data_IF_317212319046
#
_entry.id   IF_317212319046
#
_cell.length_a   1.000
_cell.length_b   1.000
_cell.length_c   1.000
_cell.angle_alpha   90.00
_cell.angle_beta   90.00
_cell.angle_gamma   90.00
#
_symmetry.space_group_name_H-M   'P 1'
#
loop_
_entity.id
_entity.type
_entity.pdbx_description
1 polymer ?
#
# COMPACT_ATOMS: atom_id res chain seq x y z
N UNK A 1 -29.05 -19.63 17.62
CA UNK A 1 -28.20 -18.41 17.38
C UNK A 1 -28.61 -18.08 15.82
N UNK A 2 -27.87 -18.98 15.15
CA UNK A 2 -28.31 -18.63 13.58
C UNK A 2 -28.84 -19.01 12.81
N UNK A 3 -29.40 -19.47 13.23
CA UNK A 3 -31.52 -19.77 12.59
C UNK A 3 -32.35 -18.63 12.28
N UNK A 4 -32.54 -17.85 13.10
CA UNK A 4 -33.16 -16.37 13.05
C UNK A 4 -32.42 -15.83 11.58
N UNK A 5 -31.02 -15.79 11.59
CA UNK A 5 -30.16 -15.15 10.61
C UNK A 5 -30.12 -15.76 9.13
N UNK A 6 -30.18 -17.49 9.31
CA UNK A 6 -30.38 -17.77 7.84
C UNK A 6 -31.83 -18.01 7.82
N UNK A 7 -33.32 -17.57 8.33
CA UNK A 7 -34.35 -17.67 8.17
C UNK A 7 -34.69 -16.17 7.56
N UNK A 8 -34.20 -15.24 7.87
CA UNK A 8 -34.44 -13.87 7.58
C UNK A 8 -33.57 -13.98 6.22
N UNK A 9 -32.43 -14.29 5.88
CA UNK A 9 -31.96 -14.15 4.17
C UNK A 9 -32.93 -15.13 3.49
N UNK A 10 -33.41 -16.16 3.71
CA UNK A 10 -34.54 -17.05 3.23
C UNK A 10 -35.43 -16.31 2.60
N UNK A 11 -36.14 -15.15 4.19
CA UNK A 11 -37.39 -14.53 3.61
C UNK A 11 -37.26 -13.81 2.63
N UNK A 12 -36.19 -12.96 2.72
CA UNK A 12 -35.67 -11.79 2.08
C UNK A 12 -34.82 -12.17 0.87
N UNK A 13 -34.57 -13.47 -0.01
CA UNK A 13 -33.89 -13.57 -0.97
C UNK A 13 -34.12 -13.16 -1.97
N UNK A 14 -34.39 -12.01 -2.22
CA UNK A 14 -34.29 -11.14 -3.69
C UNK A 14 -33.42 -10.29 -2.91
N UNK A 15 -33.31 -9.75 -1.64
CA UNK A 15 -32.50 -8.38 -1.61
C UNK A 15 -31.45 -9.46 -1.08
N UNK A 16 -31.39 -10.09 -0.64
CA UNK A 16 -29.85 -11.04 -0.56
C UNK A 16 -29.43 -11.27 -1.82
N UNK A 17 -30.00 -12.15 -3.04
CA UNK A 17 -29.43 -12.03 -4.21
C UNK A 17 -28.61 -10.74 -4.73
N UNK A 18 -29.91 -9.83 -4.64
CA UNK A 18 -29.66 -8.29 -5.29
C UNK A 18 -28.00 -7.83 -4.51
N UNK A 19 -28.13 -7.93 -3.05
CA UNK A 19 -26.74 -7.60 -2.39
C UNK A 19 -25.48 -8.01 -2.94
N UNK A 20 -25.58 -9.67 -2.99
CA UNK A 20 -24.53 -10.88 -3.22
C UNK A 20 -23.94 -10.11 -4.55
N UNK A 21 -24.81 -10.10 -6.08
CA UNK A 21 -24.21 -8.94 -7.02
C UNK A 21 -23.70 -7.82 -7.05
N UNK A 22 -23.88 -7.27 -6.31
CA UNK A 22 -23.63 -5.45 -6.19
C UNK A 22 -22.34 -5.88 -5.55
N UNK A 23 -22.07 -7.01 -4.73
CA UNK A 23 -20.99 -7.00 -3.93
C UNK A 23 -19.78 -8.07 -4.70
N UNK A 24 -20.24 -9.01 -5.70
CA UNK A 24 -19.65 -9.45 -6.43
C UNK A 24 -18.89 -8.77 -7.54
N UNK A 25 -20.08 -7.93 -8.19
CA UNK A 25 -19.73 -6.40 -9.17
C UNK A 25 -18.40 -5.50 -8.89
N UNK A 26 -18.88 -4.91 -7.81
CA UNK A 26 -17.56 -4.06 -6.87
C UNK A 26 -16.60 -5.04 -6.77
N UNK A 27 -16.31 -6.09 -6.33
CA UNK A 27 -15.25 -6.69 -5.93
C UNK A 27 -14.43 -7.15 -7.26
N UNK A 28 -15.17 -6.97 -8.44
CA UNK A 28 -14.43 -7.58 -10.12
C UNK A 28 -13.93 -5.99 -10.47
N UNK A 29 -14.54 -5.00 -9.87
CA UNK A 29 -14.05 -3.74 -10.09
C UNK A 29 -13.24 -3.36 -9.61
N UNK A 30 -12.66 -3.60 -8.33
CA UNK A 30 -11.71 -3.64 -7.45
C UNK A 30 -10.71 -4.43 -7.60
N UNK A 31 -10.82 -5.64 -7.86
CA UNK A 31 -9.74 -6.57 -8.70
C UNK A 31 -9.25 -6.06 -9.78
N UNK A 32 -9.85 -5.63 -10.53
CA UNK A 32 -9.51 -4.60 -11.64
C UNK A 32 -8.73 -3.49 -11.87
N UNK A 33 -8.80 -3.02 -10.82
CA UNK A 33 -8.34 -1.36 -10.23
C UNK A 33 -6.96 -2.04 -9.20
N UNK A 34 -6.80 -3.34 -8.60
CA UNK A 34 -5.54 -3.94 -8.04
C UNK A 34 -4.54 -3.73 -8.71
N UNK A 35 -3.47 -2.37 -7.81
CA UNK A 35 -2.05 -2.67 -8.21
C UNK A 35 -1.40 -3.54 -7.77
N UNK A 36 -0.89 -4.68 -8.93
CA UNK A 36 0.04 -6.20 -8.45
C UNK A 36 1.65 -5.60 -8.69
N UNK A 37 1.99 -5.05 -7.56
CA UNK A 37 3.31 -5.40 -7.45
C UNK A 37 3.75 -6.33 -6.99
N UNK A 38 5.04 -6.67 -8.13
CA UNK A 38 5.97 -8.27 -8.39
C UNK A 38 6.55 -8.25 -7.18
N UNK A 39 7.13 -7.48 -5.93
CA UNK A 39 7.77 -7.39 -4.92
C UNK A 39 7.42 -6.75 -3.55
N UNK A 40 7.42 -6.81 -2.62
CA UNK A 40 6.75 -5.94 -1.37
C UNK A 40 8.39 -5.06 -1.68
N UNK A 41 7.85 -3.57 -1.12
CA UNK A 41 9.06 -2.84 -0.43
C UNK A 41 9.43 -3.01 0.65
N UNK A 42 10.81 -3.90 0.71
CA UNK A 42 11.44 -4.25 1.99
C UNK A 42 12.51 -3.24 2.35
N UNK A 43 12.34 -2.42 2.00
CA UNK A 43 14.01 -1.68 1.92
C UNK A 43 13.47 -0.38 3.42
N UNK A 44 14.00 -0.36 4.52
CA UNK A 44 13.69 0.84 5.19
C UNK A 44 13.62 2.22 4.51
N UNK A 45 12.86 3.04 4.73
CA UNK A 45 12.60 4.42 4.19
C UNK A 45 14.08 4.91 4.25
N UNK A 46 14.39 5.31 3.42
CA UNK A 46 15.82 6.07 3.77
C UNK A 46 15.85 7.34 2.51
N UNK A 47 16.32 8.68 3.37
CA UNK A 47 16.40 9.97 2.61
C UNK A 47 18.30 9.70 2.38
N UNK A 48 18.45 10.60 1.01
CA UNK A 48 20.06 10.12 0.82
C UNK A 48 19.93 11.86 0.04
N UNK A 49 20.50 12.07 1.12
CA UNK A 49 22.01 13.53 0.38
C UNK A 49 23.12 13.35 -0.22
N UNK A 50 23.12 13.86 -1.43
CA UNK A 50 24.32 14.08 -2.22
C UNK A 50 24.83 15.49 -2.46
N UNK A 51 26.31 15.37 -2.12
CA UNK A 51 26.64 17.10 -1.98
C UNK A 51 28.18 17.22 -2.82
N UNK A 52 28.09 17.35 -3.93
CA UNK A 52 29.09 17.36 -5.20
C UNK A 52 30.23 18.46 -4.43
N UNK A 53 31.33 18.04 -4.14
CA UNK A 53 32.36 19.05 -3.77
C UNK A 53 33.83 18.51 -4.28
N UNK A 54 33.94 18.83 -5.57
CA UNK A 54 34.81 18.82 -6.74
C UNK A 54 36.13 19.58 -5.96
N UNK A 55 37.31 19.22 -5.82
CA UNK A 55 38.72 19.69 -5.64
C UNK A 55 39.00 19.90 -4.00
N UNK A 56 38.01 19.54 -3.15
CA UNK A 56 38.03 19.23 -1.81
C UNK A 56 39.11 17.63 -1.86
N UNK A 57 39.91 17.64 -0.70
CA UNK A 57 40.62 16.39 -0.33
C UNK A 57 39.54 15.67 -0.06
N UNK A 58 39.78 14.07 0.36
CA UNK A 58 38.70 13.38 0.94
C UNK A 58 38.17 13.70 2.93
N UNK A 59 39.23 13.80 3.32
CA UNK A 59 39.24 14.52 4.53
C UNK A 59 38.91 16.16 4.34
N UNK A 60 39.15 16.97 3.88
CA UNK A 60 37.95 17.93 3.70
C UNK A 60 36.75 17.88 3.22
N UNK A 61 35.96 16.98 2.57
CA UNK A 61 34.94 16.32 2.19
C UNK A 61 34.28 16.24 3.44
N UNK A 62 34.82 15.22 4.38
CA UNK A 62 34.81 14.27 5.67
C UNK A 62 34.11 16.06 6.87
N UNK A 63 35.04 16.82 6.88
CA UNK A 63 35.38 17.78 7.75
C UNK A 63 34.41 19.03 7.73
N UNK A 64 33.87 19.20 6.56
CA UNK A 64 33.51 20.75 6.16
C UNK A 64 32.68 20.30 4.96
N UNK A 65 31.86 19.34 5.08
CA UNK A 65 30.51 18.60 4.14
C UNK A 65 30.09 17.56 4.77
N UNK A 66 30.57 16.52 4.81
CA UNK A 66 30.08 15.19 5.95
C UNK A 66 29.56 15.58 7.70
N UNK A 67 30.31 16.11 7.88
CA UNK A 67 30.06 16.59 9.40
C UNK A 67 29.17 17.11 9.62
N UNK A 68 29.00 18.15 9.22
CA UNK A 68 27.84 19.59 9.35
C UNK A 68 26.71 18.83 8.66
N UNK A 69 26.53 17.86 7.95
CA UNK A 69 25.26 17.32 7.39
C UNK A 69 25.23 16.36 7.77
N UNK A 70 25.43 15.38 8.89
CA UNK A 70 25.04 13.81 9.70
C UNK A 70 24.79 14.75 10.63
#
# INVERSE_FOLDING_TARGET
MLTPIVNFAIRFRGVVIALAMLLAGYGLFALSHARLDVFPEFAPPQVQVQTEAPGLSSEQVEVLVTQPLE
#
